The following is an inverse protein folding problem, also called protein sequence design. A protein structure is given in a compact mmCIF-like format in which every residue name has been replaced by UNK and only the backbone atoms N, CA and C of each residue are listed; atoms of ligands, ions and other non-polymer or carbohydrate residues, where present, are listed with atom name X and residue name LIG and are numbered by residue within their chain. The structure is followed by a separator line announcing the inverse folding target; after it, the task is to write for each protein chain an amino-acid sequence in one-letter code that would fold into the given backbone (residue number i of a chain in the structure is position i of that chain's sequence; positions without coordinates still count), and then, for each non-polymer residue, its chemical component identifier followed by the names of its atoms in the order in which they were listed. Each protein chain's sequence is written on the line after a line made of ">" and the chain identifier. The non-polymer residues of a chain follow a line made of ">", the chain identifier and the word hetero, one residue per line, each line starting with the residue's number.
data_IF_835200073174
#
_entry.id   IF_835200073174
#
_cell.length_a   1.000
_cell.length_b   1.000
_cell.length_c   1.000
_cell.angle_alpha   90.00
_cell.angle_beta   90.00
_cell.angle_gamma   90.00
#
_symmetry.space_group_name_H-M   'P 1'
#
loop_
_entity.id
_entity.type
_entity.pdbx_description
1 polymer ?
#
# COMPACT_ATOMS: atom_id res chain seq x y z
N UNK A 1 -26.27 -11.44 13.49
CA UNK A 1 -25.00 -10.91 12.73
C UNK A 1 -24.25 -12.14 11.90
N UNK A 2 -24.09 -12.26 10.88
CA UNK A 2 -23.34 -13.10 9.75
C UNK A 2 -22.17 -12.92 10.30
N UNK A 3 -21.51 -13.84 10.89
CA UNK A 3 -20.05 -13.95 11.57
C UNK A 3 -19.33 -13.61 10.24
N UNK A 4 -18.14 -12.33 9.97
CA UNK A 4 -17.41 -12.10 9.59
C UNK A 4 -16.85 -13.24 9.57
N UNK A 5 -16.05 -14.04 8.59
CA UNK A 5 -15.44 -15.46 9.26
C UNK A 5 -13.63 -14.66 8.97
N UNK A 6 -13.72 -13.45 8.63
CA UNK A 6 -12.26 -13.06 8.56
C UNK A 6 -11.30 -12.68 10.09
N UNK A 7 -10.56 -12.63 10.51
CA UNK A 7 -9.46 -12.50 11.49
C UNK A 7 -9.18 -10.72 11.46
N UNK A 8 -8.99 -10.02 13.04
CA UNK A 8 -9.25 -8.84 12.62
C UNK A 8 -7.94 -8.22 11.75
N UNK A 9 -6.51 -8.80 12.07
CA UNK A 9 -5.55 -8.37 10.62
C UNK A 9 -5.86 -8.41 9.28
N UNK A 10 -7.12 -9.45 8.75
CA UNK A 10 -7.50 -9.66 7.63
C UNK A 10 -8.75 -8.84 7.55
N UNK A 11 -9.41 -8.09 8.68
CA UNK A 11 -10.13 -6.95 8.51
C UNK A 11 -9.84 -5.44 8.51
N UNK A 12 -8.63 -4.80 8.89
CA UNK A 12 -7.98 -3.89 8.37
C UNK A 12 -7.26 -3.85 7.65
N UNK A 13 -6.21 -5.03 6.88
CA UNK A 13 -6.15 -4.96 5.49
C UNK A 13 -6.95 -4.91 4.70
N UNK A 14 -8.36 -5.38 4.80
CA UNK A 14 -9.72 -4.88 3.72
C UNK A 14 -10.06 -3.22 4.09
N UNK A 15 -9.54 -2.32 5.20
CA UNK A 15 -10.57 -1.64 5.47
C UNK A 15 -9.26 -0.79 5.17
N UNK A 16 -8.42 -0.43 4.81
CA UNK A 16 -6.56 0.19 4.24
C UNK A 16 -7.32 0.40 2.98
N UNK A 17 -7.19 -1.06 2.25
CA UNK A 17 -7.81 -1.21 0.77
C UNK A 17 -8.81 -0.31 0.66
N UNK A 18 -10.01 -0.86 1.41
CA UNK A 18 -11.08 0.78 1.40
C UNK A 18 -11.04 1.98 0.85
N UNK A 19 -10.41 2.35 2.11
CA UNK A 19 -9.79 3.86 2.04
C UNK A 19 -9.00 4.25 1.45
N UNK A 20 -7.89 3.43 0.66
CA UNK A 20 -6.66 4.24 -0.07
C UNK A 20 -6.40 3.23 -1.41
N UNK A 21 -7.06 1.92 -1.91
CA UNK A 21 -7.04 0.99 -3.05
C UNK A 21 -5.77 0.55 -3.37
N UNK A 22 -4.75 0.75 -2.27
CA UNK A 22 -3.73 0.13 -2.19
C UNK A 22 -2.80 1.51 -2.43
N UNK A 23 -2.67 2.65 -2.85
CA UNK A 23 -2.16 3.78 -2.83
C UNK A 23 -1.78 4.73 -1.61
N UNK A 24 -3.29 5.25 -0.99
CA UNK A 24 -3.16 6.08 0.18
C UNK A 24 -2.67 5.10 1.21
N UNK A 25 -2.16 5.79 2.28
CA UNK A 25 -1.65 5.89 3.47
C UNK A 25 -2.75 6.70 4.58
N UNK A 26 -2.91 5.40 5.60
CA UNK A 26 -4.10 6.24 6.25
C UNK A 26 -3.25 5.70 8.43
N UNK A 27 -3.74 6.76 9.03
CA UNK A 27 -3.61 6.86 10.25
C UNK A 27 -4.17 5.48 11.11
N UNK A 28 -4.66 5.16 11.98
CA UNK A 28 -4.33 4.12 12.94
C UNK A 28 -6.30 4.32 13.74
N UNK A 29 -6.35 5.41 13.77
CA UNK A 29 -7.67 5.71 13.96
C UNK A 29 -8.49 6.04 12.78
N UNK A 30 -8.07 6.39 11.56
CA UNK A 30 -9.02 6.06 10.40
C UNK A 30 -9.23 5.05 9.89
N UNK A 31 -8.11 4.06 10.41
CA UNK A 31 -8.31 2.22 10.30
C UNK A 31 -9.33 2.00 11.13
N UNK A 32 -9.44 2.33 12.16
CA UNK A 32 -10.04 1.53 13.44
C UNK A 32 -11.68 1.82 12.87
N UNK A 33 -11.76 3.28 12.56
CA UNK A 33 -13.06 3.68 11.96
C UNK A 33 -13.75 2.61 10.94
N UNK A 34 -12.60 2.79 10.12
CA UNK A 34 -13.19 2.04 8.31
C UNK A 34 -13.61 0.31 9.19
N UNK A 35 -12.76 0.00 9.90
CA UNK A 35 -12.43 -1.28 10.59
C UNK A 35 -13.89 -1.87 11.53
N UNK A 36 -14.37 -0.93 12.11
CA UNK A 36 -15.67 -0.89 13.07
C UNK A 36 -17.05 -1.06 11.86
N UNK A 37 -16.57 -0.06 11.12
CA UNK A 37 -17.82 0.00 9.71
C UNK A 37 -17.87 -1.66 8.90
N UNK A 38 -17.07 -2.30 8.94
CA UNK A 38 -16.76 -3.31 8.23
C UNK A 38 -17.46 -4.84 9.07
N UNK A 39 -16.78 -4.55 10.44
CA UNK A 39 -17.08 -5.62 11.16
C UNK A 39 -17.01 -4.73 13.06
N UNK A 40 -18.40 -4.54 12.77
CA UNK A 40 -18.63 -4.11 13.95
C UNK A 40 -18.68 -4.56 15.51
N UNK A 41 -18.34 -4.12 16.51
CA UNK A 41 -17.96 -4.26 17.59
C UNK A 41 -16.71 -5.41 18.09
N UNK A 42 -15.78 -5.64 16.99
CA UNK A 42 -14.65 -5.90 17.33
C UNK A 42 -13.43 -5.33 17.42
N UNK A 43 -13.82 -3.99 17.17
CA UNK A 43 -12.42 -3.12 17.38
C UNK A 43 -13.16 -1.68 18.59
N UNK A 44 -13.90 -2.72 19.46
CA UNK A 44 -14.69 -1.86 20.24
C UNK A 44 -13.97 -2.39 22.04
N UNK A 45 -14.07 -1.01 22.42
CA UNK A 45 -13.83 -1.63 24.26
C UNK A 45 -14.79 -2.27 24.78
N UNK A 46 -14.00 -3.60 25.25
CA UNK A 46 -14.99 -4.34 25.86
C UNK A 46 -15.74 -4.21 27.16
N UNK A 47 -15.08 -3.02 27.64
CA UNK A 47 -15.76 -2.20 28.81
C UNK A 47 -16.92 -0.86 28.78
N UNK A 48 -16.65 -0.19 27.28
CA UNK A 48 -17.60 0.66 26.75
C UNK A 48 -17.82 0.28 25.16
N UNK A 49 -18.80 -0.44 24.80
CA UNK A 49 -19.13 -0.87 23.64
C UNK A 49 -19.23 0.30 23.19
N UNK A 50 -19.11 1.03 23.01
CA UNK A 50 -19.54 3.00 22.07
C UNK A 50 -18.19 2.94 21.71
N UNK A 51 -16.98 2.94 22.31
CA UNK A 51 -15.83 3.58 21.98
C UNK A 51 -15.24 2.63 21.18
N UNK A 52 -14.15 2.77 19.80
CA UNK A 52 -12.81 2.33 19.30
C UNK A 52 -11.78 2.36 20.12
N UNK A 53 -11.63 1.00 19.94
CA UNK A 53 -9.78 0.60 20.65
C UNK A 53 -8.97 0.61 19.85
N UNK A 54 -7.79 1.77 20.13
CA UNK A 54 -6.70 1.88 19.08
C UNK A 54 -5.86 0.66 19.67
N UNK A 55 -5.75 0.11 20.89
CA UNK A 55 -4.73 -0.95 21.18
C UNK A 55 -5.81 -2.25 20.15
N UNK A 56 -6.75 -2.60 20.24
CA UNK A 56 -7.12 -3.72 19.28
C UNK A 56 -6.43 -3.63 17.60
N UNK A 57 -7.09 -2.36 17.07
CA UNK A 57 -6.85 -1.95 16.12
C UNK A 57 -4.61 -2.12 16.02
N UNK A 58 -4.23 -1.66 16.59
CA UNK A 58 -2.28 -1.83 16.90
C UNK A 58 -1.98 -3.28 16.93
N UNK A 59 -2.83 -4.17 17.71
CA UNK A 59 -2.49 -5.67 17.88
C UNK A 59 -2.81 -6.27 16.31
N UNK A 60 -4.27 -5.91 15.80
CA UNK A 60 -4.45 -6.44 14.04
C UNK A 60 -3.78 -5.68 12.99
N UNK A 61 -2.97 -4.64 13.06
CA UNK A 61 -2.37 -3.77 12.25
C UNK A 61 -1.06 -4.71 12.42
N UNK A 62 -0.35 -4.73 13.74
CA UNK A 62 0.87 -5.73 13.97
C UNK A 62 1.04 -6.85 13.26
N UNK A 63 -0.47 -7.48 13.59
CA UNK A 63 -0.65 -9.21 12.74
C UNK A 63 -0.03 -9.18 11.24
N UNK A 64 -1.07 -8.07 10.54
CA UNK A 64 -1.17 -7.89 9.42
C UNK A 64 0.26 -7.68 8.52
N UNK A 65 0.77 -6.27 9.40
CA UNK A 65 2.49 -6.70 9.25
C UNK A 65 3.29 -7.99 9.34
N UNK A 66 3.20 -8.24 10.03
CA UNK A 66 3.94 -9.89 9.67
C UNK A 66 3.98 -11.00 8.82
N UNK A 67 2.21 -10.79 8.81
CA UNK A 67 1.61 -11.41 7.79
C UNK A 67 1.89 -10.75 5.99
N UNK A 68 2.78 -10.03 6.08
CA UNK A 68 3.28 -9.15 5.02
C UNK A 68 1.96 -8.06 3.97
N UNK A 69 1.33 -7.92 4.69
CA UNK A 69 -0.42 -7.60 4.35
C UNK A 69 -0.35 -5.58 3.96
N UNK A 70 0.54 -5.19 5.19
CA UNK A 70 0.70 -3.65 4.88
C UNK A 70 2.14 -3.90 5.45
N UNK A 71 2.70 -2.39 5.29
CA UNK A 71 4.01 -1.81 5.76
C UNK A 71 3.53 -0.48 6.47
N UNK A 72 4.61 -0.12 7.35
CA UNK A 72 4.24 0.94 8.85
C UNK A 72 5.46 1.61 7.64
N UNK A 73 4.57 2.95 7.50
CA UNK A 73 5.81 4.03 6.24
C UNK A 73 6.57 5.25 7.39
N UNK A 74 5.84 5.30 8.46
CA UNK A 74 6.65 6.21 9.74
C UNK A 74 6.38 5.35 11.19
N UNK A 75 7.71 5.56 11.50
CA UNK A 75 7.98 5.55 13.05
C UNK A 75 8.23 6.55 13.74
N UNK A 76 6.87 7.29 13.99
CA UNK A 76 7.35 8.78 14.29
C UNK A 76 5.88 8.70 15.56
N UNK A 77 6.12 9.03 16.75
CA UNK A 77 4.96 8.88 17.56
C UNK A 77 3.88 9.74 17.20
N UNK A 78 2.28 9.14 16.96
CA UNK A 78 1.23 9.94 16.59
C UNK A 78 1.43 9.98 14.89
N UNK A 79 1.90 9.45 14.09
CA UNK A 79 1.88 10.04 12.85
C UNK A 79 2.36 8.78 12.02
N UNK A 80 2.41 7.21 12.51
CA UNK A 80 2.46 6.21 11.87
C UNK A 80 1.08 5.74 10.90
N UNK A 81 2.01 5.91 9.68
CA UNK A 81 0.87 5.24 8.57
C UNK A 81 0.73 4.03 8.07
N UNK A 82 0.03 3.60 7.46
CA UNK A 82 -0.05 2.24 6.77
C UNK A 82 -0.29 2.05 5.70
N UNK A 83 0.55 1.42 4.70
CA UNK A 83 0.17 1.37 3.31
C UNK A 83 0.34 -0.43 2.87
N UNK A 84 -0.37 -0.69 2.12
CA UNK A 84 -0.57 -2.15 1.68
C UNK A 84 0.53 -1.95 0.96
N UNK A 85 0.97 -3.69 0.98
CA UNK A 85 1.87 -4.27 -0.12
C UNK A 85 0.85 -4.92 -1.29
N UNK A 86 1.77 -5.23 -2.13
CA UNK A 86 1.00 -6.12 -3.18
C UNK A 86 0.41 -7.37 -3.00
N UNK A 87 0.61 -8.12 -1.69
CA UNK A 87 -0.25 -9.26 -1.03
C UNK A 87 -1.58 -8.80 -0.36
N UNK A 88 -1.51 -8.38 0.44
CA UNK A 88 -2.35 -6.99 0.99
C UNK A 88 -3.69 -6.80 -0.14
N UNK A 89 -3.18 -5.57 -1.32
CA UNK A 89 -3.86 -5.32 -2.32
C UNK A 89 -4.88 -6.59 -2.68
N UNK A 90 -4.10 -8.14 -3.28
CA UNK A 90 -4.61 -8.59 -3.97
C UNK A 90 -5.44 -9.55 -2.52
N UNK A 91 -5.20 -9.84 -1.50
CA UNK A 91 -5.60 -10.44 -0.48
C UNK A 91 -7.16 -9.45 -0.35
N UNK A 92 -7.28 -7.98 -0.52
CA UNK A 92 -8.13 -7.40 -0.37
C UNK A 92 -9.39 -7.17 -1.56
N UNK A 93 -8.71 -7.24 -2.68
CA UNK A 93 -9.44 -7.35 -3.99
C UNK A 93 -10.20 -8.71 -3.86
N UNK A 94 -9.73 -9.90 -3.38
CA UNK A 94 -10.20 -11.50 -3.55
C UNK A 94 -11.03 -11.23 -2.53
N UNK A 95 -10.90 -10.38 -1.61
CA UNK A 95 -12.24 -10.83 -0.28
C UNK A 95 -13.06 -9.70 0.29
N UNK A 96 -13.46 -8.33 -0.44
CA UNK A 96 -13.75 -6.94 -0.70
C UNK A 96 -15.04 -7.71 -0.74
N UNK A 97 -15.97 -7.75 -1.19
CA UNK A 97 -17.20 -8.79 -2.00
C UNK A 97 -17.59 -9.87 -0.68
N UNK A 98 -16.91 -10.28 0.00
CA UNK A 98 -17.35 -11.19 0.71
C UNK A 98 -17.45 -10.40 2.80
N UNK A 99 -17.29 -9.14 2.60
CA UNK A 99 -17.34 -8.25 3.98
C UNK A 99 -19.17 -7.28 3.38
N UNK A 100 -19.83 -8.51 3.83
CA UNK A 100 -21.10 -8.10 3.71
C UNK A 100 -22.05 -6.61 4.44
N UNK A 101 -21.36 -5.56 4.87
CA UNK A 101 -21.88 -4.32 4.78
C UNK A 101 -21.56 -3.39 4.37
N UNK A 102 -20.34 -3.51 3.02
CA UNK A 102 -19.97 -2.29 2.52
C UNK A 102 -20.48 -2.79 1.15
N UNK A 103 -21.40 -1.64 0.92
CA UNK A 103 -21.98 -0.76 -0.51
C UNK A 103 -20.48 -0.17 -1.30
N UNK A 104 -20.38 -1.22 -2.25
CA UNK A 104 -19.21 -1.20 -3.13
C UNK A 104 -18.79 -0.12 -3.86
N UNK A 105 -20.19 0.67 -3.97
CA UNK A 105 -20.03 2.29 -5.14
C UNK A 105 -20.04 3.27 -4.20
N UNK A 106 -19.17 2.97 -2.62
CA UNK A 106 -18.95 3.97 -1.78
C UNK A 106 -17.63 3.97 -1.74
N UNK A 107 -16.90 2.86 -2.82
CA UNK A 107 -15.44 2.61 -2.93
C UNK A 107 -14.93 4.01 -3.25
N UNK A 108 -14.19 4.43 -2.77
CA UNK A 108 -13.68 6.28 -3.21
C UNK A 108 -12.41 5.42 -4.16
N UNK A 109 -12.61 5.66 -4.98
CA UNK A 109 -11.44 5.12 -6.32
C UNK A 109 -10.64 6.27 -5.78
N UNK A 110 -9.33 6.03 -5.49
CA UNK A 110 -8.70 7.09 -4.55
C UNK A 110 -7.91 7.26 -5.53
N UNK A 111 -7.56 6.81 -6.83
CA UNK A 111 -6.98 7.41 -7.67
C UNK A 111 -7.45 7.83 -8.96
N UNK A 112 -7.79 8.95 -9.47
CA UNK A 112 -8.68 9.20 -10.50
C UNK A 112 -8.09 8.82 -11.60
N UNK A 113 -8.58 8.26 -12.56
CA UNK A 113 -8.12 7.58 -14.15
C UNK A 113 -7.15 8.83 -14.42
N UNK A 114 -7.19 9.70 -14.18
CA UNK A 114 -6.32 11.24 -14.52
C UNK A 114 -4.79 10.60 -13.76
N UNK A 115 -4.91 10.32 -12.38
CA UNK A 115 -3.40 10.30 -12.00
C UNK A 115 -2.87 8.66 -12.71
N UNK A 116 -3.90 7.90 -12.77
CA UNK A 116 -3.19 6.23 -13.71
C UNK A 116 -2.78 6.53 -14.67
N UNK A 117 -3.08 7.32 -15.88
CA UNK A 117 -3.19 7.71 -16.96
C UNK A 117 -1.75 8.92 -17.06
N UNK A 118 -1.75 9.69 -16.21
CA UNK A 118 -0.92 10.85 -16.34
C UNK A 118 0.60 10.15 -15.64
N UNK A 119 0.56 9.59 -14.67
CA UNK A 119 1.45 8.85 -14.10
C UNK A 119 2.34 7.80 -15.01
N UNK A 120 1.13 7.20 -15.69
CA UNK A 120 2.11 5.71 -16.78
C UNK A 120 2.61 6.75 -18.05
N UNK A 121 1.86 7.57 -18.85
CA UNK A 121 2.78 7.99 -19.95
C UNK A 121 3.99 9.20 -19.25
N UNK A 122 4.19 9.64 -17.72
CA UNK A 122 5.16 9.75 -17.09
C UNK A 122 6.42 9.00 -17.06
N UNK A 123 5.97 8.57 -16.74
CA UNK A 123 6.92 6.50 -16.83
C UNK A 123 7.50 6.25 -18.13
N UNK A 124 6.40 5.97 -18.87
CA UNK A 124 6.57 5.61 -20.30
C UNK A 124 7.87 6.42 -20.80
N UNK A 125 7.37 8.08 -21.11
CA UNK A 125 8.33 9.02 -21.08
C UNK A 125 10.04 9.12 -20.66
N UNK A 126 9.93 8.37 -19.52
CA UNK A 126 11.30 8.19 -18.71
C UNK A 126 12.51 7.22 -19.37
N UNK A 127 13.60 7.66 -19.42
CA UNK A 127 14.77 7.17 -19.68
C UNK A 127 14.87 5.81 -19.42
N UNK A 128 14.81 5.54 -17.94
CA UNK A 128 15.05 3.85 -17.14
C UNK A 128 13.97 3.09 -17.69
N UNK A 129 12.42 3.51 -17.74
CA UNK A 129 11.26 2.76 -18.47
C UNK A 129 11.86 2.24 -20.30
N UNK A 130 12.54 3.26 -21.00
CA UNK A 130 12.95 2.45 -22.66
C UNK A 130 14.38 1.20 -22.25
N UNK A 131 14.68 1.83 -21.27
CA UNK A 131 16.19 1.26 -20.88
C UNK A 131 15.47 -0.28 -20.99
N UNK A 132 14.92 -0.54 -19.43
CA UNK A 132 13.85 -1.89 -19.68
C UNK A 132 13.33 -1.97 -20.73
N UNK A 133 12.40 -1.72 -20.91
CA UNK A 133 11.81 -2.06 -22.12
C UNK A 133 12.90 -2.64 -22.99
N UNK A 134 14.27 -2.32 -23.53
CA UNK A 134 15.41 -2.50 -24.39
C UNK A 134 16.09 -4.19 -23.61
N UNK A 135 15.79 -4.45 -22.18
CA UNK A 135 16.22 -5.15 -21.59
C UNK A 135 17.86 -5.06 -21.45
N UNK A 136 17.93 -3.81 -21.09
CA UNK A 136 19.38 -2.59 -20.61
C UNK A 136 19.22 -2.60 -18.95
N UNK A 137 18.49 -3.19 -18.18
CA UNK A 137 17.89 -2.92 -17.01
C UNK A 137 19.69 -2.65 -16.19
N UNK A 138 20.86 -2.83 -16.51
CA UNK A 138 21.54 -3.44 -15.48
C UNK A 138 22.78 -1.54 -16.18
N UNK A 139 21.84 -0.93 -17.39
CA UNK A 139 22.86 0.28 -17.64
C UNK A 139 21.39 1.50 -17.26
N UNK A 140 20.45 1.19 -16.58
CA UNK A 140 19.81 2.49 -15.43
C UNK A 140 20.60 3.15 -14.62
N UNK A 141 21.26 4.61 -14.67
CA UNK A 141 21.85 4.95 -13.64
C UNK A 141 21.17 5.23 -12.61
N UNK A 142 21.74 5.82 -11.24
CA UNK A 142 21.15 6.19 -10.37
C UNK A 142 20.11 7.24 -10.32
N UNK A 143 20.55 8.50 -10.85
CA UNK A 143 20.11 9.49 -11.69
C UNK A 143 18.81 9.30 -12.56
N UNK A 144 18.45 7.97 -13.41
CA UNK A 144 17.73 7.78 -14.17
C UNK A 144 16.37 7.23 -12.96
N UNK A 145 16.94 6.11 -12.11
CA UNK A 145 16.36 5.54 -11.27
C UNK A 145 15.31 6.48 -10.27
N UNK A 146 15.96 7.67 -9.81
CA UNK A 146 16.02 8.46 -9.03
C UNK A 146 14.76 9.08 -9.33
N UNK A 147 14.79 9.70 -11.08
CA UNK A 147 13.71 10.79 -11.91
C UNK A 147 12.70 9.64 -12.76
N UNK A 148 12.80 8.65 -12.29
CA UNK A 148 11.52 7.74 -12.88
C UNK A 148 10.33 7.53 -11.56
N UNK A 149 11.26 7.37 -10.26
CA UNK A 149 10.60 7.29 -9.10
C UNK A 149 10.01 8.22 -8.20
N UNK A 150 10.37 9.43 -8.59
CA UNK A 150 10.78 10.93 -8.46
C UNK A 150 11.33 10.89 -6.98
N UNK A 151 12.40 10.53 -6.61
CA UNK A 151 13.14 10.13 -5.61
C UNK A 151 14.34 11.50 -5.37
N UNK A 152 14.77 12.42 -4.64
CA UNK A 152 15.62 13.15 -4.00
C UNK A 152 16.75 12.09 -3.16
N UNK A 153 17.80 13.34 -2.99
CA UNK A 153 19.14 13.03 -2.18
C UNK A 153 18.43 13.08 -0.66
N UNK A 154 17.40 13.95 -0.43
CA UNK A 154 16.98 14.76 0.78
C UNK A 154 15.82 13.37 1.39
N UNK A 155 15.12 12.75 0.55
CA UNK A 155 14.33 11.91 0.99
C UNK A 155 14.94 10.74 2.02
N UNK A 156 14.49 10.43 3.13
CA UNK A 156 15.05 9.07 4.02
C UNK A 156 14.67 8.01 3.43
N UNK A 157 15.34 6.67 3.52
CA UNK A 157 15.04 5.65 2.47
C UNK A 157 13.36 5.16 2.81
N UNK A 158 12.93 5.37 4.11
CA UNK A 158 11.74 5.14 4.47
C UNK A 158 10.65 5.80 3.31
N UNK A 159 10.74 6.88 2.90
CA UNK A 159 10.16 7.77 2.01
C UNK A 159 10.23 7.26 0.67
N UNK A 160 11.37 6.84 0.37
CA UNK A 160 12.37 6.35 -0.75
C UNK A 160 10.95 5.42 -1.12
N UNK A 161 11.76 4.32 -0.18
CA UNK A 161 10.55 3.16 -0.52
C UNK A 161 8.57 3.35 -0.26
N UNK A 162 7.98 4.24 0.32
CA UNK A 162 7.14 4.44 -0.08
C UNK A 162 6.38 4.87 -1.17
N UNK A 163 7.32 6.02 -1.91
CA UNK A 163 7.06 6.45 -3.30
C UNK A 163 7.10 5.34 -4.38
N UNK A 164 8.15 4.17 -4.35
CA UNK A 164 8.31 3.29 -4.86
C UNK A 164 7.06 1.90 -4.39
N UNK A 165 6.74 1.80 -3.51
CA UNK A 165 5.42 0.94 -3.32
C UNK A 165 4.32 1.70 -4.00
N UNK A 166 4.17 2.53 -3.16
CA UNK A 166 3.09 3.52 -4.36
C UNK A 166 2.95 3.31 -5.93
N UNK A 167 3.75 3.54 -6.67
CA UNK A 167 3.83 3.64 -7.87
C UNK A 167 3.64 2.03 -8.19
N UNK A 168 4.06 1.21 -7.51
CA UNK A 168 3.63 -0.22 -7.92
C UNK A 168 2.22 -0.75 -7.32
N UNK A 169 2.12 -0.58 -6.71
CA UNK A 169 -0.20 -0.36 -6.25
C UNK A 169 -0.47 0.25 -7.45
N UNK A 170 -0.14 1.04 -7.75
CA UNK A 170 -1.20 1.75 -9.05
C UNK A 170 -0.87 0.86 -9.87
N UNK A 171 -0.15 0.72 -10.55
CA UNK A 171 -0.24 -0.75 -11.41
C UNK A 171 -0.47 -1.64 -11.50
N UNK A 172 -0.61 -2.08 -10.30
CA UNK A 172 -0.75 -3.81 -9.42
C UNK A 172 -1.75 -4.30 -10.47
N UNK A 173 -2.86 -3.60 -11.02
CA UNK A 173 -3.78 -4.55 -12.00
C UNK A 173 -3.60 -4.54 -13.75
N UNK A 174 -2.04 -3.68 -14.15
CA UNK A 174 -1.45 -3.85 -15.61
C UNK A 174 -0.25 -4.67 -15.16
N UNK A 175 -0.65 -6.04 -15.33
CA UNK A 175 0.87 -6.55 -15.14
C UNK A 175 1.87 -6.89 -16.51
N UNK A 176 1.31 -6.12 -17.26
CA UNK A 176 2.87 -6.04 -17.79
C UNK A 176 3.90 -4.75 -17.52
N UNK A 177 2.82 -3.61 -17.42
CA UNK A 177 3.26 -2.30 -16.86
C UNK A 177 3.96 -2.52 -15.86
N UNK A 178 3.34 -3.21 -14.90
CA UNK A 178 3.79 -3.16 -13.67
C UNK A 178 5.51 -4.34 -13.31
N UNK A 179 5.26 -5.24 -14.41
CA UNK A 179 7.08 -5.94 -14.73
C UNK A 179 7.86 -5.37 -14.76
N UNK A 180 7.63 -3.92 -15.82
CA UNK A 180 8.72 -3.13 -15.64
C UNK A 180 8.93 -2.53 -14.72
N UNK A 181 8.32 -2.14 -14.19
CA UNK A 181 8.01 -0.81 -12.53
C UNK A 181 8.72 -1.74 -11.90
N UNK A 182 9.00 -3.20 -11.94
CA UNK A 182 9.59 -3.87 -10.74
C UNK A 182 10.74 -4.30 -11.30
N UNK A 183 11.10 -4.11 -12.54
CA UNK A 183 12.39 -4.58 -12.91
C UNK A 183 13.43 -3.05 -12.58
N UNK A 184 13.10 -2.22 -12.92
CA UNK A 184 13.47 -0.96 -12.44
C UNK A 184 13.95 -0.84 -11.11
N UNK A 185 12.60 -1.03 -10.19
CA UNK A 185 12.98 -0.99 -8.90
C UNK A 185 13.88 -1.74 -8.08
N UNK A 186 14.42 -3.23 -8.89
CA UNK A 186 15.58 -3.82 -8.56
C UNK A 186 16.25 -3.63 -8.61
N UNK A 187 16.22 -2.95 -9.95
CA UNK A 187 17.81 -2.36 -10.90
C UNK A 187 18.86 -1.62 -9.88
N UNK A 188 18.41 -1.13 -8.92
CA UNK A 188 19.49 -0.31 -7.81
C UNK A 188 19.60 -1.23 -6.36
N UNK A 189 18.78 -2.12 -6.20
CA UNK A 189 18.67 -2.92 -4.82
C UNK A 189 20.14 -3.92 -4.72
N UNK A 190 20.32 -4.31 -5.78
CA UNK A 190 21.75 -4.93 -6.09
C UNK A 190 23.06 -4.53 -5.80
N UNK A 191 23.26 -3.65 -5.13
CA UNK A 191 24.47 -2.43 -5.31
C UNK A 191 24.65 -2.33 -4.21
N UNK A 192 23.54 -2.63 -2.45
CA UNK A 192 23.71 -1.92 -1.23
C UNK A 192 24.17 -2.81 0.05
N UNK A 193 24.86 -3.94 -0.49
CA UNK A 193 24.93 -5.16 0.48
C UNK A 193 26.73 -5.41 1.13
N UNK A 194 27.42 -4.21 0.75
CA UNK A 194 28.91 -3.74 1.71
C UNK A 194 28.62 -2.89 2.09
N UNK A 195 28.47 -2.77 3.56
CA UNK A 195 29.08 -1.52 4.43
C UNK A 195 28.48 -2.31 5.43
N UNK A 196 29.37 -2.96 5.72
CA UNK A 196 28.93 -3.45 7.81
C UNK A 196 30.45 -3.83 7.74
#
# INVERSE_FOLDING_TARGET
>A
MKNNKFSNQEIVTIAVYILGSGIGTFDIETIAKKADEIAHGRFRWKTDPNMISDSNTWDALSNARKKGYIRQMAKEKNTDSYLLTEEGIQFAKKNISKVKSFDQSKIRIPVSKEIFDNTKIRLQSSKAYKKALENKISQISSREYNDFFRLNDYMKNNQKDEKIQKIKNLFVSDKKFKKIIDQVAESQTTGGDNDN
#
